data_IF_625577037367
#
_entry.id   IF_625577037367
#
_cell.length_a   1.000
_cell.length_b   1.000
_cell.length_c   1.000
_cell.angle_alpha   90.00
_cell.angle_beta   90.00
_cell.angle_gamma   90.00
#
_symmetry.space_group_name_H-M   'P 1'
#
loop_
_entity.id
_entity.type
_entity.pdbx_description
1 polymer ?
#
# COMPACT_ATOMS: atom_id res chain seq x y z
N UNK A 1 37.47 -40.55 70.19
CA UNK A 1 37.91 -38.92 69.50
C UNK A 1 38.07 -39.00 68.02
N UNK A 2 38.51 -40.17 67.17
CA UNK A 2 38.43 -40.38 66.15
C UNK A 2 37.49 -40.02 64.54
N UNK A 3 36.11 -40.67 65.29
CA UNK A 3 35.32 -40.07 64.38
C UNK A 3 34.67 -38.64 64.06
N UNK A 4 35.13 -37.94 64.97
CA UNK A 4 34.88 -36.64 64.56
C UNK A 4 35.83 -35.86 63.72
N UNK A 5 36.80 -36.05 63.80
CA UNK A 5 37.83 -35.76 63.05
C UNK A 5 38.06 -35.65 61.53
N UNK A 6 37.47 -37.31 60.85
CA UNK A 6 37.49 -37.73 59.56
C UNK A 6 35.77 -37.22 59.10
N UNK A 7 34.66 -36.67 59.85
CA UNK A 7 33.88 -36.19 59.21
C UNK A 7 34.21 -34.61 58.90
N UNK A 8 34.88 -33.98 59.85
CA UNK A 8 35.25 -32.89 59.23
C UNK A 8 36.13 -32.72 58.11
N UNK A 9 37.42 -33.59 58.05
CA UNK A 9 38.51 -33.67 56.69
C UNK A 9 37.33 -34.44 55.78
N UNK A 10 36.19 -35.25 55.42
CA UNK A 10 35.00 -35.12 54.28
C UNK A 10 34.27 -33.80 53.77
N UNK A 11 34.03 -33.09 54.83
CA UNK A 11 33.31 -32.20 54.33
C UNK A 11 34.62 -31.24 53.78
N UNK A 12 35.23 -31.08 54.53
CA UNK A 12 36.13 -29.94 53.91
C UNK A 12 36.40 -30.31 52.63
N UNK A 13 37.35 -31.32 52.45
CA UNK A 13 37.27 -31.96 50.64
C UNK A 13 35.96 -31.92 49.89
N UNK A 14 34.91 -31.97 50.72
CA UNK A 14 33.73 -32.13 50.02
C UNK A 14 33.42 -30.45 49.59
N UNK A 15 33.34 -29.44 50.10
CA UNK A 15 33.92 -27.96 50.50
C UNK A 15 34.73 -27.43 49.44
N UNK A 16 36.04 -27.98 49.21
CA UNK A 16 36.95 -27.90 47.98
C UNK A 16 36.67 -28.03 46.55
N UNK A 17 35.77 -29.33 46.49
CA UNK A 17 35.43 -29.30 45.18
C UNK A 17 34.74 -28.94 44.43
N UNK A 18 33.56 -28.68 45.40
CA UNK A 18 32.32 -27.70 45.34
C UNK A 18 32.62 -26.47 44.56
N UNK A 19 33.44 -25.84 45.88
CA UNK A 19 34.14 -24.30 45.62
C UNK A 19 34.86 -24.29 44.08
N UNK A 20 35.65 -25.29 44.13
CA UNK A 20 36.66 -25.52 42.97
C UNK A 20 35.48 -26.05 41.83
N UNK A 21 34.76 -26.51 41.28
CA UNK A 21 33.34 -26.82 40.35
C UNK A 21 33.06 -25.71 39.96
N UNK A 22 32.07 -25.19 41.42
CA UNK A 22 31.73 -23.35 40.96
C UNK A 22 32.65 -22.06 40.52
N UNK A 23 34.06 -22.30 41.09
CA UNK A 23 34.61 -21.68 40.47
C UNK A 23 35.30 -21.87 39.34
N UNK A 24 35.66 -22.96 39.22
CA UNK A 24 36.03 -23.64 37.84
C UNK A 24 34.33 -23.70 36.24
N UNK A 25 33.38 -23.38 36.90
CA UNK A 25 32.29 -22.97 36.03
C UNK A 25 32.40 -21.38 35.88
N UNK A 26 32.69 -20.58 36.84
CA UNK A 26 32.76 -19.18 36.70
C UNK A 26 34.13 -18.51 36.45
N UNK A 27 35.02 -19.33 36.19
CA UNK A 27 36.50 -19.69 35.30
C UNK A 27 36.09 -19.64 33.91
N UNK A 28 35.22 -20.89 33.89
CA UNK A 28 34.40 -21.67 32.77
C UNK A 28 33.57 -20.36 32.10
N UNK A 29 33.66 -18.49 32.31
CA UNK A 29 33.22 -18.06 31.68
C UNK A 29 34.20 -17.13 30.33
N UNK A 30 34.44 -18.74 29.86
CA UNK A 30 35.48 -18.50 28.18
C UNK A 30 34.64 -17.90 27.39
N UNK A 31 34.02 -16.59 27.63
CA UNK A 31 33.38 -15.68 26.85
C UNK A 31 33.68 -15.67 25.61
N UNK A 32 34.32 -16.69 24.95
CA UNK A 32 35.43 -16.54 23.32
C UNK A 32 34.14 -16.15 22.41
N UNK A 33 34.22 -14.70 21.72
CA UNK A 33 33.28 -14.45 20.38
C UNK A 33 33.95 -15.37 19.67
N UNK A 34 32.85 -16.42 19.42
CA UNK A 34 33.09 -17.18 18.51
C UNK A 34 32.28 -17.11 17.07
N UNK A 35 31.61 -16.04 17.08
CA UNK A 35 30.88 -16.02 15.88
C UNK A 35 30.44 -14.27 16.30
N UNK A 36 31.11 -13.47 15.11
CA UNK A 36 30.79 -11.42 15.00
C UNK A 36 29.12 -11.67 14.66
N UNK A 37 28.67 -10.76 15.12
CA UNK A 37 27.49 -10.17 14.24
C UNK A 37 27.72 -10.35 13.28
N UNK A 38 27.11 -10.87 12.28
CA UNK A 38 27.05 -10.35 10.75
C UNK A 38 26.11 -8.93 11.07
N UNK A 39 25.94 -8.41 10.44
CA UNK A 39 25.43 -6.50 9.69
C UNK A 39 24.31 -7.90 8.74
N UNK A 40 22.83 -7.65 8.69
CA UNK A 40 22.07 -8.22 7.64
C UNK A 40 22.25 -7.30 6.39
N UNK A 41 22.57 -8.00 5.50
CA UNK A 41 22.82 -7.63 3.94
C UNK A 41 21.31 -7.37 3.48
N UNK A 42 20.19 -7.93 3.65
CA UNK A 42 18.77 -7.74 3.24
C UNK A 42 18.14 -7.27 4.69
N UNK A 43 17.23 -6.50 4.69
CA UNK A 43 16.32 -5.73 5.46
C UNK A 43 15.32 -6.85 5.71
N UNK A 44 15.33 -6.96 6.76
CA UNK A 44 14.62 -8.52 7.40
C UNK A 44 13.03 -7.81 7.50
N UNK A 45 12.57 -6.64 7.57
CA UNK A 45 11.44 -6.17 7.12
C UNK A 45 11.17 -4.82 6.97
N UNK A 46 10.49 -4.15 5.65
CA UNK A 46 9.48 -5.00 5.29
C UNK A 46 9.71 -5.63 3.53
N UNK A 47 8.88 -6.65 4.10
CA UNK A 47 9.15 -7.55 2.59
C UNK A 47 8.16 -6.76 1.65
N UNK A 48 8.74 -5.46 0.90
CA UNK A 48 8.29 -4.69 0.34
C UNK A 48 7.22 -5.41 -1.25
N UNK A 49 8.24 -6.61 -2.31
CA UNK A 49 7.34 -7.40 -2.96
C UNK A 49 6.24 -7.81 -2.54
N UNK A 50 5.78 -8.51 -1.42
CA UNK A 50 4.98 -9.22 -1.07
C UNK A 50 3.98 -8.15 -0.40
N UNK A 51 4.28 -7.54 0.04
CA UNK A 51 3.18 -6.30 0.79
C UNK A 51 2.41 -5.91 -0.84
N UNK A 52 3.03 -5.25 -2.02
CA UNK A 52 2.91 -4.79 -3.31
C UNK A 52 1.91 -6.14 -3.99
N UNK A 53 2.68 -7.19 -4.05
CA UNK A 53 0.95 -7.91 -4.56
C UNK A 53 0.22 -8.21 -3.56
N UNK A 54 0.45 -8.49 -2.68
CA UNK A 54 -0.49 -8.82 -1.60
C UNK A 54 -1.64 -7.47 -1.76
N UNK A 55 -1.20 -6.20 -1.97
CA UNK A 55 -2.16 -4.86 -1.79
C UNK A 55 -2.78 -4.81 -3.15
N UNK A 56 -2.14 -5.04 -4.53
CA UNK A 56 -2.76 -5.28 -5.91
C UNK A 56 -4.08 -6.27 -5.78
N UNK A 57 -3.70 -7.62 -5.41
CA UNK A 57 -4.63 -7.92 -5.01
C UNK A 57 -5.91 -7.66 -4.68
N UNK A 58 -5.88 -7.33 -3.01
CA UNK A 58 -6.81 -6.81 -1.79
C UNK A 58 -7.43 -5.97 -2.85
N UNK A 59 -6.66 -4.91 -3.53
CA UNK A 59 -7.64 -3.94 -4.42
C UNK A 59 -8.20 -4.56 -5.95
N UNK A 60 -8.20 -5.39 -6.52
CA UNK A 60 -8.63 -6.02 -7.73
C UNK A 60 -9.74 -6.62 -6.81
N UNK A 61 -10.11 -7.55 -5.57
CA UNK A 61 -10.93 -8.08 -5.20
C UNK A 61 -11.94 -7.35 -4.29
N UNK A 62 -11.50 -6.20 -3.51
CA UNK A 62 -12.15 -5.53 -3.03
C UNK A 62 -12.48 -3.88 -4.22
N UNK A 63 -12.34 -3.98 -5.14
CA UNK A 63 -12.98 -3.09 -6.56
C UNK A 63 -13.86 -3.96 -6.84
N UNK A 64 -13.63 -4.87 -7.43
CA UNK A 64 -14.65 -5.74 -8.27
C UNK A 64 -16.16 -6.03 -6.94
N UNK A 65 -15.38 -6.43 -5.89
CA UNK A 65 -16.66 -6.88 -4.93
C UNK A 65 -17.25 -5.01 -4.55
N UNK A 66 -16.84 -3.85 -4.56
CA UNK A 66 -17.30 -2.82 -3.77
C UNK A 66 -18.41 -2.39 -5.50
N UNK A 67 -17.96 -2.64 -6.64
CA UNK A 67 -18.82 -2.85 -7.90
C UNK A 67 -20.00 -3.58 -7.71
N UNK A 68 -20.09 -4.79 -7.36
CA UNK A 68 -21.04 -5.51 -6.83
C UNK A 68 -22.12 -5.03 -6.12
N UNK A 69 -21.61 -4.69 -5.07
CA UNK A 69 -22.30 -3.47 -3.91
C UNK A 69 -23.21 -2.30 -4.40
N UNK A 70 -21.95 -1.79 -5.25
CA UNK A 70 -22.88 -0.69 -5.74
C UNK A 70 -24.07 -0.81 -6.65
N UNK A 71 -23.93 -1.99 -7.13
CA UNK A 71 -24.45 -2.53 -8.63
C UNK A 71 -26.05 -2.73 -7.56
N UNK A 72 -25.64 -3.61 -6.53
CA UNK A 72 -26.82 -3.99 -5.77
C UNK A 72 -27.44 -2.76 -5.11
N UNK A 73 -27.02 -1.63 -4.86
CA UNK A 73 -27.95 -0.70 -4.07
C UNK A 73 -28.63 -0.08 -5.18
N UNK A 74 -27.75 -0.04 -6.34
CA UNK A 74 -28.55 0.71 -7.60
C UNK A 74 -29.68 0.04 -7.89
N UNK A 75 -31.02 0.49 -7.55
CA UNK A 75 -32.57 0.19 -8.20
C UNK A 75 -32.71 0.37 -9.22
N UNK A 76 -31.58 1.45 -10.10
CA UNK A 76 -32.47 1.26 -11.94
C UNK A 76 -32.30 0.43 -12.61
N UNK A 77 -33.58 0.00 -13.21
CA UNK A 77 -33.65 -0.90 -14.16
C UNK A 77 -32.96 -0.53 -15.57
N UNK A 78 -31.74 -1.07 -15.61
CA UNK A 78 -31.40 -0.76 -17.07
C UNK A 78 -31.31 -1.77 -18.03
N UNK A 79 -31.95 -2.71 -18.14
CA UNK A 79 -32.42 -4.01 -18.81
C UNK A 79 -34.05 -4.16 -19.35
N UNK A 80 -34.67 -5.03 -20.29
CA UNK A 80 -35.70 -5.16 -20.56
C UNK A 80 -36.10 -6.54 -19.89
N UNK A 81 -35.13 -6.92 -19.64
CA UNK A 81 -35.34 -8.55 -18.30
C UNK A 81 -35.34 -7.83 -17.00
N UNK A 82 -34.85 -6.85 -16.44
CA UNK A 82 -35.22 -6.43 -15.63
C UNK A 82 -36.50 -5.71 -15.25
N UNK A 83 -36.85 -5.45 -16.25
CA UNK A 83 -38.51 -4.82 -15.99
C UNK A 83 -39.46 -6.23 -16.48
N UNK A 84 -39.13 -6.75 -16.96
CA UNK A 84 -39.93 -8.18 -16.98
C UNK A 84 -40.42 -9.05 -15.47
N UNK A 85 -38.83 -8.89 -15.26
CA UNK A 85 -39.02 -9.64 -13.64
C UNK A 85 -39.34 -9.02 -12.29
N UNK A 86 -39.76 -7.17 -12.54
CA UNK A 86 -40.34 -6.33 -11.96
C UNK A 86 -41.68 -6.20 -12.07
N UNK A 87 -42.33 -6.28 -13.79
CA UNK A 87 -43.36 -5.92 -13.74
C UNK A 87 -44.34 -7.12 -14.32
N UNK A 88 -43.29 -8.47 -14.22
CA UNK A 88 -44.31 -9.88 -14.38
C UNK A 88 -44.98 -10.01 -16.10
N UNK A 89 -44.26 -8.76 -17.19
CA UNK A 89 -44.99 -8.93 -18.21
C UNK A 89 -43.99 -9.17 -18.88
N UNK A 90 -43.57 -9.77 -20.42
CA UNK A 90 -43.21 -9.74 -21.56
C UNK A 90 -42.81 -8.41 -22.20
N UNK A 91 -41.24 -8.29 -22.39
CA UNK A 91 -40.77 -7.25 -23.14
C UNK A 91 -41.35 -7.04 -24.54
N UNK A 92 -42.03 -6.25 -24.64
CA UNK A 92 -43.13 -5.80 -26.46
C UNK A 92 -41.34 -5.16 -27.27
N UNK A 93 -40.52 -4.82 -26.83
CA UNK A 93 -39.09 -4.48 -27.71
C UNK A 93 -38.69 -2.64 -26.88
N UNK A 94 -37.40 -2.49 -27.05
CA UNK A 94 -37.12 -1.41 -26.79
C UNK A 94 -36.91 0.03 -27.46
N UNK A 95 -37.82 1.01 -27.19
CA UNK A 95 -37.66 2.26 -27.82
C UNK A 95 -36.81 3.31 -27.20
N UNK A 96 -35.65 3.68 -28.49
CA UNK A 96 -34.63 4.27 -28.17
C UNK A 96 -34.88 5.63 -27.82
N UNK A 97 -33.55 6.63 -27.36
CA UNK A 97 -34.84 7.94 -27.01
C UNK A 97 -33.42 8.98 -27.91
N UNK A 98 -34.32 9.40 -28.96
CA UNK A 98 -32.90 9.97 -29.31
C UNK A 98 -33.22 11.28 -29.08
N UNK A 99 -32.18 12.17 -28.54
CA UNK A 99 -31.96 13.60 -28.31
C UNK A 99 -32.05 14.52 -29.62
N UNK A 100 -33.07 15.77 -29.10
CA UNK A 100 -33.26 16.42 -30.62
C UNK A 100 -32.14 17.23 -31.45
N UNK A 101 -30.80 17.37 -30.72
CA UNK A 101 -29.37 17.86 -30.99
C UNK A 101 -28.89 16.62 -31.43
N UNK A 102 -28.78 15.13 -31.72
CA UNK A 102 -28.37 14.39 -32.80
C UNK A 102 -28.46 14.16 -33.67
N UNK A 103 -29.02 14.87 -34.31
CA UNK A 103 -29.72 14.91 -35.81
C UNK A 103 -28.53 15.62 -37.00
N UNK A 104 -27.56 16.50 -36.60
CA UNK A 104 -26.75 17.52 -36.91
C UNK A 104 -25.60 17.47 -36.77
N UNK A 105 -24.44 16.55 -37.20
CA UNK A 105 -22.98 17.01 -37.13
C UNK A 105 -22.17 15.82 -37.29
N UNK A 106 -22.46 15.18 -38.52
CA UNK A 106 -21.58 14.02 -39.18
C UNK A 106 -20.73 14.67 -40.83
N UNK A 107 -19.38 15.86 -40.02
CA UNK A 107 -18.76 15.87 -41.31
C UNK A 107 -17.53 15.29 -40.72
N UNK A 108 -17.35 14.45 -41.62
CA UNK A 108 -16.33 13.08 -41.87
C UNK A 108 -14.81 13.85 -42.02
N UNK A 109 -13.96 13.39 -41.37
CA UNK A 109 -12.41 14.10 -41.34
C UNK A 109 -11.91 12.85 -40.59
N UNK A 110 -11.05 12.31 -41.72
CA UNK A 110 -9.99 11.30 -40.52
C UNK A 110 -8.55 12.63 -41.02
N UNK A 111 -8.14 12.14 -39.61
CA UNK A 111 -6.97 13.23 -39.27
C UNK A 111 -6.02 12.02 -38.27
N UNK A 112 -5.23 11.15 -39.25
CA UNK A 112 -4.00 10.90 -38.46
C UNK A 112 -3.25 11.86 -38.08
N UNK A 113 -3.06 11.80 -36.91
CA UNK A 113 -2.26 12.92 -36.54
C UNK A 113 -1.21 11.79 -35.71
N UNK A 114 0.34 11.75 -36.18
CA UNK A 114 1.42 11.26 -35.60
C UNK A 114 1.98 11.86 -34.79
N UNK A 115 2.10 10.83 -33.60
CA UNK A 115 3.19 11.16 -32.42
C UNK A 115 4.60 11.65 -32.84
N UNK A 116 5.23 12.60 -33.00
CA UNK A 116 6.20 13.46 -33.09
C UNK A 116 6.61 14.27 -31.88
N UNK A 117 6.82 14.32 -30.70
CA UNK A 117 7.42 15.00 -29.95
C UNK A 117 8.88 14.45 -29.43
N UNK A 118 9.78 15.39 -30.06
CA UNK A 118 11.13 15.22 -29.59
C UNK A 118 11.99 15.61 -28.23
N UNK A 119 12.73 14.78 -28.27
CA UNK A 119 13.30 15.57 -26.56
C UNK A 119 13.60 16.65 -27.15
N UNK A 120 13.44 17.85 -26.19
CA UNK A 120 14.15 19.11 -25.95
C UNK A 120 13.95 19.25 -24.68
N UNK A 121 15.32 18.75 -23.71
CA UNK A 121 16.53 20.22 -23.47
C UNK A 121 16.17 21.20 -22.24
N UNK A 122 16.44 20.63 -21.45
CA UNK A 122 16.19 21.50 -20.10
C UNK A 122 17.46 22.48 -20.51
N UNK A 123 16.55 24.13 -20.19
CA UNK A 123 17.41 25.45 -20.30
C UNK A 123 16.88 26.23 -18.63
N UNK A 124 18.08 26.10 -18.17
CA UNK A 124 18.30 26.58 -17.01
C UNK A 124 17.62 28.11 -16.80
N UNK A 125 17.16 28.84 -16.05
CA UNK A 125 17.49 30.32 -15.87
C UNK A 125 16.44 31.38 -15.87
N UNK A 126 15.19 31.74 -14.95
CA UNK A 126 15.05 32.85 -15.11
C UNK A 126 14.31 33.42 -13.61
N UNK A 127 14.63 33.61 -12.74
CA UNK A 127 13.94 34.24 -11.44
C UNK A 127 12.15 34.72 -12.01
N UNK A 128 11.21 34.03 -11.82
CA UNK A 128 9.82 34.60 -11.86
C UNK A 128 10.12 36.14 -10.86
N UNK A 129 9.90 37.18 -11.42
CA UNK A 129 9.74 38.60 -10.61
C UNK A 129 8.58 38.66 -11.06
N UNK A 130 7.45 38.53 -10.02
CA UNK A 130 6.14 38.86 -10.30
C UNK A 130 5.18 39.91 -10.66
N UNK A 131 4.86 40.18 -11.77
CA UNK A 131 4.23 41.38 -12.36
C UNK A 131 3.44 42.49 -11.29
N UNK A 132 3.97 43.52 -11.43
CA UNK A 132 3.19 44.75 -10.28
C UNK A 132 2.12 45.11 -11.24
N UNK A 133 0.86 44.97 -9.72
CA UNK A 133 -0.64 45.09 -10.21
C UNK A 133 -0.55 46.49 -10.13
N UNK A 134 -0.94 47.31 -11.28
CA UNK A 134 -1.37 48.63 -11.35
C UNK A 134 -2.66 48.45 -11.84
N UNK A 135 -3.72 48.95 -10.82
CA UNK A 135 -4.70 49.38 -10.76
C UNK A 135 -5.68 47.92 -10.73
N UNK A 136 -6.87 48.14 -9.94
CA UNK A 136 -8.07 46.63 -9.26
C UNK A 136 -9.07 47.51 -9.83
N UNK A 137 -9.44 47.58 -11.26
CA UNK A 137 -10.99 48.13 -11.37
C UNK A 137 -12.00 47.42 -11.04
N UNK A 138 -13.11 47.88 -10.28
CA UNK A 138 -13.63 46.71 -9.36
C UNK A 138 -15.16 46.99 -10.54
N UNK A 139 -15.03 46.35 -11.52
CA UNK A 139 -16.59 45.90 -12.15
C UNK A 139 -17.63 45.46 -11.12
N UNK A 140 -18.25 46.27 -10.67
CA UNK A 140 -19.74 45.58 -10.03
C UNK A 140 -21.16 45.37 -10.96
N UNK A 141 -21.33 44.11 -11.36
CA UNK A 141 -22.47 43.55 -11.92
C UNK A 141 -23.16 43.31 -10.96
N UNK A 142 -24.31 44.51 -10.90
CA UNK A 142 -25.53 44.19 -10.06
C UNK A 142 -26.63 44.25 -11.39
N UNK A 143 -27.14 43.30 -11.17
CA UNK A 143 -28.18 43.01 -12.81
C UNK A 143 -29.69 42.88 -11.78
N UNK A 144 -30.47 43.60 -12.31
CA UNK A 144 -31.67 43.85 -11.94
C UNK A 144 -32.78 42.65 -11.62
#
# INVERSE_FOLDING_TARGET
>A
KNKRNLLNSLEEKQSETLVSEKLGGLKAGNISIIDRAEIPKNPVSPKKKLNLILALLMGIFGGVGLCFIFEYLDNTVKGPDDVERLAGLPSLGVIPYLPPDSMSKKKRGSHYFGYTHSYGKEDHDSEETLPEIKEIELVNYNYP
#
